data_IF_414485212241
#
_entry.id   IF_414485212241
#
_cell.length_a   1.000
_cell.length_b   1.000
_cell.length_c   1.000
_cell.angle_alpha   90.00
_cell.angle_beta   90.00
_cell.angle_gamma   90.00
#
_symmetry.space_group_name_H-M   'P 1'
#
loop_
_entity.id
_entity.type
_entity.pdbx_description
1 polymer ?
#
# COMPACT_ATOMS: atom_id res chain seq x y z
N UNK A 1 -0.28 -19.51 39.41
CA UNK A 1 -1.36 -18.49 38.43
C UNK A 1 -0.71 -17.00 38.31
N UNK A 2 0.92 -16.76 39.05
CA UNK A 2 1.25 -15.97 38.58
C UNK A 2 1.67 -15.43 36.86
N UNK A 3 2.69 -16.95 36.42
CA UNK A 3 3.13 -16.93 35.00
C UNK A 3 1.80 -16.54 34.23
N UNK A 4 1.09 -17.07 34.12
CA UNK A 4 -0.47 -16.73 33.57
C UNK A 4 -0.61 -15.20 33.30
N UNK A 5 -0.78 -14.66 34.12
CA UNK A 5 -1.15 -13.24 34.11
C UNK A 5 0.04 -12.30 33.55
N UNK A 6 1.30 -12.15 33.87
CA UNK A 6 2.23 -12.39 32.92
C UNK A 6 2.14 -12.44 31.40
N UNK A 7 2.21 -13.64 31.10
CA UNK A 7 1.72 -14.26 29.59
C UNK A 7 0.90 -13.59 29.15
N UNK A 8 -0.19 -13.42 29.74
CA UNK A 8 -1.69 -12.79 29.21
C UNK A 8 -1.29 -10.74 29.31
N UNK A 9 -0.37 -10.21 29.97
CA UNK A 9 0.09 -9.02 30.39
C UNK A 9 1.15 -8.71 28.67
N UNK A 10 1.62 -9.45 28.40
CA UNK A 10 2.49 -9.29 27.56
C UNK A 10 2.14 -9.61 26.01
N UNK A 11 0.91 -9.88 26.37
CA UNK A 11 -0.16 -10.63 24.82
C UNK A 11 -0.83 -9.57 24.89
N UNK A 12 -1.15 -8.68 25.34
CA UNK A 12 -1.88 -7.32 25.69
C UNK A 12 -1.20 -6.37 24.67
N UNK A 13 -0.54 -6.71 24.00
CA UNK A 13 0.26 -5.55 23.05
C UNK A 13 -0.89 -5.36 22.20
N UNK A 14 -1.38 -4.08 22.37
CA UNK A 14 -2.99 -3.10 21.65
C UNK A 14 -2.05 -3.33 20.70
N UNK A 15 -2.96 -3.90 19.43
CA UNK A 15 -3.19 -4.64 18.53
C UNK A 15 -3.74 -2.71 18.36
N UNK A 16 -2.73 -1.99 17.86
CA UNK A 16 -2.85 -0.73 17.06
C UNK A 16 -3.95 -0.83 16.05
N UNK A 17 -4.97 -0.50 17.03
CA UNK A 17 -6.16 0.16 15.76
C UNK A 17 -5.21 0.79 14.66
N UNK A 18 -5.50 -0.15 13.63
CA UNK A 18 -5.09 0.46 12.07
C UNK A 18 -6.06 0.76 11.24
N UNK A 19 -6.96 1.51 12.51
CA UNK A 19 -7.69 2.14 11.65
C UNK A 19 -7.51 3.55 10.48
N UNK A 20 -6.46 4.00 10.25
CA UNK A 20 -6.47 4.99 9.06
C UNK A 20 -5.10 5.44 8.94
N UNK A 21 -3.88 4.75 8.79
CA UNK A 21 -2.93 5.05 8.17
C UNK A 21 -2.40 5.79 7.18
N UNK A 22 -2.07 7.27 7.42
CA UNK A 22 -1.72 7.96 6.31
C UNK A 22 -0.56 7.53 5.58
N UNK A 23 -0.49 8.20 4.46
CA UNK A 23 0.72 7.97 3.26
C UNK A 23 1.44 8.79 3.58
N UNK A 24 2.53 8.52 4.13
CA UNK A 24 4.07 9.31 4.46
C UNK A 24 4.28 10.35 3.35
N UNK A 25 4.16 11.89 3.66
CA UNK A 25 4.18 12.82 2.92
C UNK A 25 4.88 13.00 1.54
N UNK A 26 6.32 12.44 1.85
CA UNK A 26 6.97 12.24 1.18
C UNK A 26 7.08 10.80 0.06
N UNK A 27 6.11 10.24 0.42
CA UNK A 27 5.78 9.14 -0.09
C UNK A 27 5.37 9.34 -1.15
N UNK A 28 4.00 10.06 -0.62
CA UNK A 28 2.98 10.44 -1.45
C UNK A 28 3.75 10.92 -2.63
N UNK A 29 4.00 12.36 -2.34
CA UNK A 29 4.84 13.24 -3.17
C UNK A 29 5.27 12.94 -4.63
N UNK A 30 6.52 11.82 -4.23
CA UNK A 30 7.51 11.04 -5.18
C UNK A 30 6.49 10.65 -6.25
N UNK A 31 5.34 9.40 -5.64
CA UNK A 31 4.71 8.97 -6.13
C UNK A 31 3.66 9.92 -7.29
N UNK A 32 2.79 10.99 -6.30
CA UNK A 32 2.12 11.62 -7.47
C UNK A 32 2.67 12.48 -8.34
N UNK A 33 4.22 13.50 -8.14
CA UNK A 33 5.05 13.13 -8.91
C UNK A 33 5.37 12.68 -10.22
N UNK A 34 5.18 11.11 -10.28
CA UNK A 34 5.51 10.41 -11.18
C UNK A 34 4.47 9.79 -12.27
N UNK A 35 3.31 9.62 -11.43
CA UNK A 35 2.04 9.03 -11.44
C UNK A 35 0.52 9.77 -12.07
N UNK A 36 0.50 10.93 -11.30
CA UNK A 36 -0.15 12.06 -11.22
C UNK A 36 -1.75 11.62 -11.72
N UNK A 37 -1.92 10.66 -10.21
CA UNK A 37 -3.42 10.17 -9.60
C UNK A 37 -4.76 10.41 -9.77
N UNK A 38 -5.05 10.20 -10.02
CA UNK A 38 -6.89 10.51 -10.78
C UNK A 38 -7.44 10.23 -9.70
N UNK A 39 -7.14 9.05 -8.69
CA UNK A 39 -8.36 8.68 -7.89
C UNK A 39 -7.57 7.81 -6.90
N UNK A 40 -8.15 8.29 -5.25
CA UNK A 40 -7.76 7.13 -4.20
C UNK A 40 -8.49 6.36 -3.63
N UNK A 41 -8.48 5.31 -3.99
CA UNK A 41 -9.12 3.96 -3.96
C UNK A 41 -9.25 3.55 -2.55
N UNK A 42 -8.34 4.41 -1.71
CA UNK A 42 -8.52 3.79 -0.10
C UNK A 42 -8.54 4.83 1.14
N UNK A 43 -9.17 5.70 0.77
CA UNK A 43 -9.05 6.85 1.52
C UNK A 43 -11.06 7.41 2.26
N UNK A 44 -10.65 8.74 2.97
CA UNK A 44 -12.24 8.84 3.85
C UNK A 44 -12.52 10.04 3.55
N UNK A 45 -13.00 10.67 4.21
CA UNK A 45 -13.71 11.96 4.00
C UNK A 45 -12.33 13.52 5.01
N UNK A 46 -11.28 12.62 5.58
CA UNK A 46 -10.08 13.29 6.41
C UNK A 46 -8.82 13.13 5.66
N UNK A 47 -8.77 12.36 4.88
CA UNK A 47 -7.47 11.62 4.48
C UNK A 47 -7.53 11.25 3.32
N UNK A 48 -8.42 11.71 2.31
CA UNK A 48 -7.69 11.95 0.91
C UNK A 48 -6.94 12.69 0.06
N UNK A 49 -6.03 11.74 -0.97
CA UNK A 49 -5.03 12.67 -1.55
C UNK A 49 -5.23 13.13 -2.50
N UNK A 50 -6.38 12.81 -3.36
CA UNK A 50 -6.72 13.61 -4.53
C UNK A 50 -8.24 13.93 -4.89
N UNK A 51 -8.84 14.57 -5.39
CA UNK A 51 -10.19 15.06 -5.26
C UNK A 51 -11.20 13.91 -5.47
N UNK A 52 -10.90 12.71 -6.54
CA UNK A 52 -11.86 12.16 -6.70
C UNK A 52 -11.30 10.65 -5.74
N UNK A 53 -12.17 10.41 -4.87
CA UNK A 53 -11.57 9.08 -3.37
C UNK A 53 -12.66 7.98 -3.54
N UNK A 54 -12.80 7.26 -3.22
CA UNK A 54 -13.46 6.08 -2.62
C UNK A 54 -13.43 5.77 -1.20
N UNK A 55 -14.58 6.25 -0.55
CA UNK A 55 -14.81 5.96 1.19
C UNK A 55 -14.51 4.20 1.22
N UNK A 56 -14.81 4.03 2.49
CA UNK A 56 -15.10 2.14 2.79
C UNK A 56 -16.41 2.01 2.53
N UNK A 57 -17.29 3.37 2.33
CA UNK A 57 -18.47 3.01 2.29
C UNK A 57 -19.03 2.53 1.24
N UNK A 58 -18.32 3.26 -0.07
CA UNK A 58 -18.18 3.58 -1.53
C UNK A 58 -18.03 2.27 -2.06
N UNK A 59 -16.94 1.51 -1.15
CA UNK A 59 -16.32 0.37 -1.64
C UNK A 59 -16.07 0.25 -2.59
N UNK A 60 -14.31 0.47 -2.60
CA UNK A 60 -13.99 0.98 -4.29
C UNK A 60 -13.30 -0.36 -5.54
N UNK A 61 -13.73 -1.84 -4.23
CA UNK A 61 -13.74 -2.45 -5.60
C UNK A 61 -14.95 -2.79 -6.35
N UNK A 62 -16.48 -2.55 -6.17
CA UNK A 62 -17.73 -2.29 -6.59
C UNK A 62 -17.22 -0.81 -8.02
N UNK A 63 -16.50 -0.02 -7.58
CA UNK A 63 -16.48 1.39 -8.61
C UNK A 63 -15.53 0.64 -10.06
N UNK A 64 -15.93 2.05 -11.01
CA UNK A 64 -15.33 1.29 -12.05
C UNK A 64 -13.62 2.32 -11.81
N UNK A 65 -12.95 1.17 -12.47
CA UNK A 65 -11.30 2.06 -12.22
C UNK A 65 -10.96 2.18 -14.00
N UNK A 66 -11.58 1.57 -14.78
CA UNK A 66 -11.26 1.71 -15.91
C UNK A 66 -10.92 3.27 -16.57
N UNK A 67 -9.30 3.77 -17.31
CA UNK A 67 -8.86 4.64 -17.46
C UNK A 67 -8.79 5.50 -16.30
N UNK A 68 -8.56 5.10 -15.50
CA UNK A 68 -8.28 5.93 -14.16
C UNK A 68 -6.69 5.39 -14.06
N UNK A 69 -6.04 6.81 -12.99
CA UNK A 69 -4.39 6.15 -12.45
C UNK A 69 -4.78 5.72 -10.92
N UNK A 70 -4.97 4.97 -10.40
CA UNK A 70 -5.33 5.01 -9.56
C UNK A 70 -4.02 4.64 -7.87
N UNK A 71 -4.54 5.41 -7.09
CA UNK A 71 -3.58 5.33 -6.02
C UNK A 71 -4.44 4.29 -5.21
N UNK A 72 -4.03 3.50 -4.58
CA UNK A 72 -4.28 2.51 -3.25
C UNK A 72 -3.31 2.10 -2.26
N UNK A 73 -3.54 2.51 -1.07
CA UNK A 73 -3.49 1.69 -0.03
C UNK A 73 -3.89 1.52 1.36
N UNK A 74 -4.35 0.19 1.00
CA UNK A 74 -5.42 -0.51 1.78
C UNK A 74 -5.11 -0.87 3.03
N UNK A 75 -5.86 -1.08 4.06
CA UNK A 75 -5.58 -1.37 5.19
C UNK A 75 -4.77 -2.35 5.23
N UNK A 76 -3.85 -2.97 5.58
CA UNK A 76 -2.63 -3.62 6.06
C UNK A 76 -4.01 -5.28 6.60
N UNK A 77 -5.21 -5.38 6.19
CA UNK A 77 -5.79 -6.83 6.42
C UNK A 77 -5.56 -7.84 5.73
N UNK A 78 -7.01 -8.68 5.67
CA UNK A 78 -6.91 -9.70 4.50
C UNK A 78 -7.34 -9.79 3.88
N UNK A 79 -7.75 -8.35 2.92
CA UNK A 79 -8.57 -7.41 1.99
C UNK A 79 -8.07 -6.90 0.81
N UNK A 80 -6.25 -6.76 1.32
CA UNK A 80 -5.69 -6.76 0.41
C UNK A 80 -5.75 -7.37 -1.09
N UNK A 81 -5.94 -8.79 -0.89
CA UNK A 81 -6.27 -9.71 -2.22
C UNK A 81 -7.00 -8.79 -2.75
N UNK A 82 -8.02 -8.61 -2.24
CA UNK A 82 -9.30 -8.41 -3.12
C UNK A 82 -9.35 -7.05 -3.99
N UNK A 83 -8.08 -6.10 -3.52
CA UNK A 83 -8.05 -4.75 -4.23
C UNK A 83 -6.53 -5.17 -5.32
N UNK A 84 -5.83 -5.64 -5.20
CA UNK A 84 -5.13 -6.45 -6.35
C UNK A 84 -5.83 -7.45 -7.10
N UNK A 85 -6.49 -8.02 -6.48
CA UNK A 85 -7.66 -8.80 -8.03
C UNK A 85 -8.43 -7.86 -8.70
N UNK A 86 -9.01 -6.62 -8.07
CA UNK A 86 -9.50 -5.66 -8.80
C UNK A 86 -9.13 -4.64 -9.59
N UNK A 87 -7.36 -4.63 -9.37
CA UNK A 87 -6.81 -3.74 -10.31
C UNK A 87 -6.23 -4.40 -11.59
N UNK A 88 -6.41 -5.84 -10.61
CA UNK A 88 -5.69 -6.92 -12.22
C UNK A 88 -6.74 -6.97 -13.31
N UNK A 89 -8.04 -6.96 -12.78
CA UNK A 89 -9.60 -7.13 -14.05
C UNK A 89 -9.91 -5.82 -14.54
N UNK A 90 -9.08 -4.48 -13.97
CA UNK A 90 -9.35 -3.26 -14.93
C UNK A 90 -9.23 -3.09 -15.46
N UNK A 91 -9.12 -1.87 -16.40
CA UNK A 91 -8.25 -1.51 -17.52
C UNK A 91 -7.80 0.05 -17.31
N UNK A 92 -6.75 -0.26 -16.25
CA UNK A 92 -6.28 0.87 -15.35
C UNK A 92 -4.46 0.98 -15.27
N UNK A 93 -3.98 2.20 -14.41
CA UNK A 93 -2.75 1.82 -13.79
C UNK A 93 -3.02 2.25 -12.39
N UNK A 94 -2.60 1.10 -11.50
CA UNK A 94 -2.83 1.39 -9.89
C UNK A 94 -1.42 1.58 -9.62
N UNK A 95 -0.84 2.05 -8.19
CA UNK A 95 0.00 1.97 -7.73
C UNK A 95 -0.54 1.78 -6.18
N UNK A 96 0.01 0.85 -6.34
CA UNK A 96 -0.02 0.08 -4.25
C UNK A 96 1.25 0.50 -3.58
N UNK A 97 0.51 1.14 -1.98
CA UNK A 97 1.82 0.80 -0.77
C UNK A 97 1.47 0.00 -0.48
N UNK A 98 2.13 -0.95 -0.13
CA UNK A 98 1.79 -2.65 0.56
C UNK A 98 3.10 -3.12 1.32
N UNK A 99 2.77 -3.92 2.59
CA UNK A 99 3.52 -4.56 3.14
C UNK A 99 4.69 -5.71 2.30
N UNK A 100 5.60 -5.54 1.74
CA UNK A 100 6.54 -6.86 1.53
C UNK A 100 6.16 -8.01 1.35
N UNK A 101 5.10 -8.79 1.88
CA UNK A 101 4.75 -10.01 2.06
C UNK A 101 5.15 -11.17 1.19
N UNK A 102 6.16 -11.23 0.70
CA UNK A 102 6.33 -11.74 -0.55
C UNK A 102 6.00 -13.41 -0.19
N UNK A 103 5.70 -13.85 0.53
CA UNK A 103 5.11 -15.07 1.04
C UNK A 103 3.26 -15.06 1.09
N UNK A 104 2.89 -14.19 0.82
CA UNK A 104 1.49 -14.18 0.44
C UNK A 104 0.77 -14.97 -0.43
N UNK A 105 -0.30 -15.47 -0.72
CA UNK A 105 -0.81 -16.27 -1.89
C UNK A 105 -1.30 -14.93 -2.93
N UNK A 106 -1.79 -14.09 -2.55
CA UNK A 106 -1.85 -13.16 -3.75
C UNK A 106 -0.34 -12.07 -4.47
N UNK A 107 0.79 -12.12 -3.92
CA UNK A 107 2.02 -12.29 -4.35
C UNK A 107 2.33 -12.97 -5.63
N UNK A 108 1.88 -14.04 -4.87
CA UNK A 108 2.21 -15.62 -5.94
C UNK A 108 1.10 -15.46 -7.34
N UNK A 109 0.01 -15.08 -6.80
CA UNK A 109 -0.99 -15.22 -7.91
C UNK A 109 -0.90 -13.97 -9.00
N UNK A 110 -0.76 -13.02 -8.81
CA UNK A 110 -0.85 -11.93 -9.43
C UNK A 110 0.55 -10.86 -9.33
N UNK A 111 1.33 -10.97 -8.60
CA UNK A 111 2.52 -9.85 -9.08
C UNK A 111 3.83 -10.31 -9.13
N UNK A 112 3.38 -12.05 -9.27
CA UNK A 112 5.33 -12.64 -9.39
C UNK A 112 4.67 -14.08 -10.40
N UNK A 113 5.73 -14.00 -11.22
CA UNK A 113 5.83 -15.49 -12.18
C UNK A 113 7.22 -16.01 -11.31
N UNK A 114 6.42 -17.44 -10.75
CA UNK A 114 7.11 -18.56 -10.13
C UNK A 114 7.72 -19.09 -11.26
N UNK A 115 7.71 -19.17 -12.19
CA UNK A 115 8.40 -19.92 -13.44
C UNK A 115 9.40 -19.34 -13.67
N UNK A 116 8.97 -17.76 -13.90
CA UNK A 116 10.41 -16.97 -14.65
C UNK A 116 11.13 -16.31 -13.58
N UNK A 117 10.71 -16.42 -12.13
CA UNK A 117 11.80 -15.96 -11.10
C UNK A 117 11.36 -14.58 -11.13
N UNK A 118 10.55 -13.59 -11.52
CA UNK A 118 10.00 -12.30 -11.98
C UNK A 118 9.18 -12.08 -11.68
N UNK A 119 8.49 -10.19 -11.68
CA UNK A 119 7.28 -9.85 -11.50
C UNK A 119 6.65 -10.08 -13.08
N UNK A 120 5.48 -10.32 -13.05
CA UNK A 120 4.41 -10.63 -14.22
C UNK A 120 4.64 -9.49 -15.23
N UNK A 121 4.21 -9.47 -16.53
CA UNK A 121 4.38 -8.45 -17.50
C UNK A 121 4.43 -6.80 -17.45
N UNK A 122 3.21 -6.98 -16.60
CA UNK A 122 2.84 -5.76 -16.65
C UNK A 122 2.99 -5.30 -15.65
N UNK A 123 3.64 -5.63 -14.29
CA UNK A 123 4.06 -5.76 -13.20
C UNK A 123 4.98 -4.85 -13.18
N UNK A 124 5.23 -3.83 -12.26
CA UNK A 124 6.85 -3.49 -11.14
C UNK A 124 6.54 -2.98 -9.79
N UNK A 125 7.89 -4.16 -9.12
CA UNK A 125 8.00 -4.34 -7.47
C UNK A 125 9.05 -3.36 -7.34
N UNK A 126 8.91 -1.97 -6.40
CA UNK A 126 9.48 -1.41 -5.76
C UNK A 126 9.97 -1.64 -4.04
N UNK A 127 10.97 -2.05 -3.96
CA UNK A 127 11.05 -2.09 -2.45
C UNK A 127 11.27 -0.64 -1.63
N UNK A 128 10.80 -0.68 -0.66
CA UNK A 128 11.14 0.95 0.19
C UNK A 128 12.45 0.78 1.12
N UNK A 129 13.61 1.60 0.72
CA UNK A 129 14.48 1.83 1.32
C UNK A 129 14.41 2.11 2.57
N UNK A 130 14.81 1.47 3.59
CA UNK A 130 15.16 1.60 5.04
C UNK A 130 15.67 3.19 5.03
N UNK A 131 15.71 4.39 5.67
CA UNK A 131 16.20 5.48 6.05
C UNK A 131 17.09 5.23 7.54
N UNK A 132 18.29 4.77 7.19
CA UNK A 132 19.31 4.65 8.72
C UNK A 132 18.93 5.42 9.45
N UNK A 133 18.63 4.72 11.18
CA UNK A 133 18.96 5.20 11.82
C UNK A 133 17.51 5.20 12.50
N UNK A 134 16.26 4.92 11.50
CA UNK A 134 14.94 5.17 11.87
C UNK A 134 14.27 3.70 11.73
N UNK A 135 13.63 3.03 12.80
CA UNK A 135 12.97 2.04 13.10
C UNK A 135 11.65 1.70 12.17
N UNK A 136 11.55 1.46 10.97
CA UNK A 136 10.22 1.36 10.32
C UNK A 136 9.79 2.58 9.41
N UNK A 137 8.49 2.80 8.87
CA UNK A 137 8.00 3.66 8.27
C UNK A 137 7.13 4.03 9.35
N UNK A 138 6.87 5.37 9.55
CA UNK A 138 6.45 6.34 10.43
C UNK A 138 5.19 6.32 9.26
N UNK A 139 3.73 5.76 9.85
CA UNK A 139 2.62 6.28 9.42
C UNK A 139 1.79 7.02 10.28
N UNK A 140 1.21 7.92 9.81
CA UNK A 140 0.28 9.02 10.78
C UNK A 140 -0.77 8.48 10.65
N UNK A 141 -1.58 8.88 12.08
CA UNK A 141 -2.99 8.75 12.29
C UNK A 141 -3.91 9.58 11.43
N UNK A 142 -5.06 9.45 11.59
CA UNK A 142 -6.24 10.76 10.80
C UNK A 142 -6.10 12.13 11.72
N UNK A 143 -5.74 12.22 12.82
CA UNK A 143 -5.09 13.19 13.61
C UNK A 143 -3.81 13.86 13.25
N UNK A 144 -2.91 13.28 12.09
CA UNK A 144 -1.55 13.44 12.08
C UNK A 144 -0.91 13.42 12.91
N UNK A 145 -0.96 13.10 14.48
CA UNK A 145 -0.24 12.82 15.52
C UNK A 145 0.58 11.16 14.78
N UNK A 146 1.92 11.63 15.63
CA UNK A 146 3.04 10.73 14.74
C UNK A 146 3.02 9.01 15.98
N UNK A 147 3.01 8.13 15.23
CA UNK A 147 2.72 6.99 16.07
C UNK A 147 4.60 6.82 16.90
N UNK A 148 4.63 6.54 17.86
CA UNK A 148 5.90 6.34 19.08
C UNK A 148 6.58 5.33 18.43
N UNK A 149 5.83 4.46 17.63
CA UNK A 149 6.84 3.39 17.19
C UNK A 149 5.98 2.86 15.49
N UNK A 150 7.43 3.27 14.62
CA UNK A 150 7.22 3.07 13.16
C UNK A 150 6.66 1.55 12.93
N UNK A 151 6.21 1.65 11.62
CA UNK A 151 5.49 -0.14 11.25
C UNK A 151 7.18 -0.74 10.77
N UNK A 152 6.98 -1.73 11.68
CA UNK A 152 8.21 -2.46 11.04
C UNK A 152 8.85 -3.62 9.99
N UNK A 153 7.54 -3.79 8.96
CA UNK A 153 7.63 -5.04 8.21
C UNK A 153 8.15 -3.85 7.28
N UNK A 154 8.83 -4.58 6.08
CA UNK A 154 9.19 -3.79 5.24
C UNK A 154 7.92 -3.88 3.88
N UNK A 155 8.09 -2.46 3.34
CA UNK A 155 7.08 -1.92 2.40
C UNK A 155 7.72 -2.13 1.34
N UNK A 156 6.43 -2.37 0.27
CA UNK A 156 6.37 -2.31 -1.55
C UNK A 156 5.88 -1.35 -1.81
N UNK A 157 6.07 -0.21 -3.36
CA UNK A 157 5.42 0.19 -4.12
C UNK A 157 4.76 -0.90 -5.05
N UNK A 158 3.47 -1.35 -5.18
CA UNK A 158 3.71 -2.19 -6.70
C UNK A 158 2.56 -1.40 -7.36
N UNK A 159 3.31 -1.43 -8.73
CA UNK A 159 2.36 -1.02 -10.18
C UNK A 159 2.09 -2.04 -11.21
N UNK A 160 0.67 -2.03 -11.02
CA UNK A 160 -0.12 -2.94 -11.88
C UNK A 160 -0.65 -1.69 -13.15
N UNK A 161 0.31 -2.16 -14.54
CA UNK A 161 -0.08 -1.26 -15.26
C UNK A 161 -0.53 -1.81 -16.68
N UNK A 162 -2.41 -1.66 -16.43
CA UNK A 162 -3.13 -2.65 -17.45
C UNK A 162 -3.61 -1.62 -18.88
N UNK A 163 -2.89 0.10 -19.02
CA UNK A 163 -3.23 0.52 -19.77
C UNK A 163 -1.83 0.88 -20.57
N UNK A 164 -0.82 0.19 -20.49
CA UNK A 164 0.25 0.09 -21.25
C UNK A 164 0.90 1.09 -21.78
N UNK A 165 1.23 2.07 -20.22
CA UNK A 165 1.67 3.06 -20.83
C UNK A 165 3.36 3.10 -20.74
N UNK A 166 3.43 3.00 -21.54
CA UNK A 166 5.07 2.25 -21.79
C UNK A 166 6.04 3.16 -21.56
N UNK A 167 6.14 4.37 -20.65
CA UNK A 167 6.97 5.60 -20.65
C UNK A 167 7.34 5.66 -19.42
N UNK A 168 7.10 4.70 -18.52
CA UNK A 168 7.70 4.56 -17.25
C UNK A 168 9.20 4.68 -17.01
N UNK A 169 10.05 5.38 -17.18
CA UNK A 169 11.40 5.06 -17.37
C UNK A 169 11.65 4.53 -15.74
N UNK A 170 12.19 3.41 -15.66
CA UNK A 170 12.40 2.85 -14.22
C UNK A 170 12.56 3.97 -13.47
N UNK A 171 12.20 4.31 -12.72
CA UNK A 171 12.53 5.60 -11.50
C UNK A 171 13.68 5.06 -10.59
N UNK A 172 14.61 5.50 -11.55
CA UNK A 172 16.06 5.46 -10.40
C UNK A 172 16.15 6.13 -9.26
N UNK A 173 14.92 7.06 -8.64
CA UNK A 173 15.13 7.53 -7.49
C UNK A 173 15.32 6.12 -5.96
N UNK A 174 15.55 6.78 -5.01
CA UNK A 174 15.64 6.01 -4.13
C UNK A 174 14.89 6.73 -3.01
N UNK A 175 13.77 5.96 -3.61
CA UNK A 175 12.53 5.96 -2.48
C UNK A 175 12.94 5.93 -0.59
N UNK A 176 13.53 6.85 -0.42
CA UNK A 176 13.83 7.22 1.69
C UNK A 176 12.24 7.10 1.87
N UNK A 177 12.04 6.42 3.42
CA UNK A 177 11.33 6.53 4.13
C UNK A 177 11.84 7.02 5.50
#
# INVERSE_FOLDING_TARGET
>A
MIQQKQFNLLHKTKTLKMEWIRTPKEIWKNLNEEFKFTVDACASNKNHLVNKYWTKEIDACTQNWDNEIVYCHPMFDGKIPRFIKKASESKCLTVFLLPASTNSVYYHTYLWDNKKHKPRKNIQIRFLEKTKGIYGTKFFNEDNEEPKTGYLRPLMVVVIDNLNKKNYEFYKGKFRT
#
